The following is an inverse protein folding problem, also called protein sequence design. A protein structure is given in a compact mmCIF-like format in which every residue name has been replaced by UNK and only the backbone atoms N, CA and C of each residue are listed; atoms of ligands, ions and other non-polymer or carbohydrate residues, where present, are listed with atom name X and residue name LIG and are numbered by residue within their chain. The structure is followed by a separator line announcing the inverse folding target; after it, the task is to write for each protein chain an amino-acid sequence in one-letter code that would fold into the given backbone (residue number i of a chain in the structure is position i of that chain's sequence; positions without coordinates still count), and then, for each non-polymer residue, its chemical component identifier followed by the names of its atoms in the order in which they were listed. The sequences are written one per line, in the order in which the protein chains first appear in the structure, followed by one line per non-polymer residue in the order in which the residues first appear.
data_IF_330661426200
#
_entry.id   IF_330661426200
#
_cell.length_a   1.000
_cell.length_b   1.000
_cell.length_c   1.000
_cell.angle_alpha   90.00
_cell.angle_beta   90.00
_cell.angle_gamma   90.00
#
_symmetry.space_group_name_H-M   'P 1'
#
loop_
_entity.id
_entity.type
_entity.pdbx_description
1 polymer ?
#
# COMPACT_ATOMS: atom_id res chain seq x y z
N UNK A 1 -4.86 -23.55 -3.35
CA UNK A 1 -4.94 -22.94 -2.26
C UNK A 1 -5.46 -21.26 -2.48
N UNK A 2 -6.17 -20.93 -2.64
CA UNK A 2 -6.29 -19.33 -3.20
C UNK A 2 -4.57 -18.71 -3.06
N UNK A 3 -4.54 -18.26 -4.52
CA UNK A 3 -3.32 -17.57 -4.55
C UNK A 3 -3.23 -15.88 -3.61
N UNK A 4 -2.48 -15.93 -2.11
CA UNK A 4 -1.97 -15.24 -1.20
C UNK A 4 -1.96 -13.82 -2.19
N UNK A 5 -1.94 -13.70 -3.36
CA UNK A 5 -1.95 -12.08 -4.57
C UNK A 5 -3.27 -11.84 -4.57
N UNK A 6 -4.17 -12.74 -4.92
CA UNK A 6 -5.68 -12.68 -5.31
C UNK A 6 -6.40 -12.26 -3.91
N UNK A 7 -5.96 -13.06 -2.66
CA UNK A 7 -6.03 -12.70 -1.86
C UNK A 7 -6.19 -11.16 -0.71
N UNK A 8 -5.16 -10.63 -1.43
CA UNK A 8 -4.08 -9.30 -0.69
C UNK A 8 -5.37 -8.28 -1.52
N UNK A 9 -5.34 -8.24 -2.84
CA UNK A 9 -6.08 -7.76 -4.28
C UNK A 9 -7.61 -7.18 -3.35
N UNK A 10 -7.99 -8.51 -2.70
CA UNK A 10 -9.30 -8.98 -2.49
C UNK A 10 -9.75 -7.78 -1.08
N UNK A 11 -8.50 -8.20 -0.08
CA UNK A 11 -9.14 -8.09 1.09
C UNK A 11 -8.17 -6.57 1.75
N UNK A 12 -7.32 -5.81 0.84
CA UNK A 12 -6.87 -4.84 1.38
C UNK A 12 -6.91 -4.00 -0.17
N UNK A 13 -6.96 -2.08 0.37
CA UNK A 13 -6.21 -1.55 -0.60
C UNK A 13 -4.75 -1.34 -0.67
N UNK A 14 -4.57 -1.21 -2.53
CA UNK A 14 -3.48 -2.02 -3.16
C UNK A 14 -2.94 -0.40 -3.92
N UNK A 15 -1.71 0.00 -3.94
CA UNK A 15 -1.38 0.97 -5.02
C UNK A 15 -1.29 0.69 -6.01
N UNK A 16 -1.35 1.59 -6.93
CA UNK A 16 -1.00 1.36 -8.48
C UNK A 16 0.44 0.95 -8.99
N UNK A 17 0.38 0.03 -9.96
CA UNK A 17 2.36 -0.83 -10.24
C UNK A 17 2.90 0.73 -10.42
N UNK A 18 2.49 1.31 -11.24
CA UNK A 18 2.74 2.88 -12.14
C UNK A 18 3.26 3.49 -11.32
N UNK A 19 2.90 3.87 -9.75
CA UNK A 19 3.17 5.07 -8.83
C UNK A 19 4.26 5.97 -9.12
N UNK A 20 5.70 5.25 -9.25
CA UNK A 20 6.78 5.69 -9.72
C UNK A 20 7.01 6.86 -10.76
N UNK A 21 5.94 6.57 -11.23
CA UNK A 21 5.66 7.87 -12.88
C UNK A 21 5.20 9.21 -12.33
N UNK A 22 4.69 9.04 -11.37
CA UNK A 22 3.86 10.43 -10.52
C UNK A 22 5.11 11.26 -10.23
N UNK A 23 5.01 12.82 -10.61
CA UNK A 23 5.99 13.76 -10.16
C UNK A 23 5.31 13.80 -8.57
N UNK A 24 6.03 14.17 -7.40
CA UNK A 24 6.19 14.60 -6.47
C UNK A 24 4.55 14.86 -5.91
N UNK A 25 4.33 16.27 -6.80
CA UNK A 25 3.44 16.74 -6.18
C UNK A 25 1.86 16.33 -6.56
N UNK A 26 2.20 15.69 -7.42
CA UNK A 26 0.55 14.67 -7.71
C UNK A 26 0.47 13.82 -6.98
N UNK A 27 1.40 13.00 -6.53
CA UNK A 27 1.19 11.81 -5.45
C UNK A 27 0.74 12.30 -4.66
N UNK A 28 1.37 13.63 -3.77
CA UNK A 28 1.23 14.43 -2.12
C UNK A 28 -0.27 14.45 -2.63
N UNK A 29 -0.66 15.26 -3.63
CA UNK A 29 -2.46 15.32 -4.09
C UNK A 29 -3.26 14.09 -3.95
N UNK A 30 -2.73 12.73 -4.81
CA UNK A 30 -3.65 12.15 -4.45
C UNK A 30 -3.57 10.83 -3.50
N UNK A 31 -2.45 11.21 -2.80
CA UNK A 31 -2.21 10.54 -1.28
C UNK A 31 -3.34 11.06 -0.53
N UNK A 32 -3.14 12.43 -0.07
CA UNK A 32 -4.11 13.41 0.40
C UNK A 32 -5.90 13.03 0.52
N UNK A 33 -5.99 13.42 -0.47
CA UNK A 33 -7.41 13.37 -1.25
C UNK A 33 -8.04 11.25 -0.97
N UNK A 34 -7.64 10.71 -0.19
CA UNK A 34 -7.88 9.16 -0.15
C UNK A 34 -9.48 9.40 0.92
N UNK A 35 -10.09 8.75 0.20
CA UNK A 35 -11.68 8.73 0.16
C UNK A 35 -12.71 9.92 -0.07
N UNK A 36 -11.98 10.36 -0.51
CA UNK A 36 -12.85 11.84 -1.05
C UNK A 36 -13.69 10.87 -2.32
N UNK A 37 -15.34 11.57 -2.19
CA UNK A 37 -16.31 11.38 -2.80
C UNK A 37 -16.08 11.90 -3.99
N UNK A 38 -16.40 10.87 -4.98
CA UNK A 38 -16.54 11.80 -6.88
C UNK A 38 -17.45 10.94 -7.30
N UNK A 39 -18.65 11.70 -8.13
CA UNK A 39 -19.62 11.80 -8.58
C UNK A 39 -18.70 11.13 -10.57
N UNK A 40 -18.97 10.07 -10.91
CA UNK A 40 -19.57 10.38 -12.62
C UNK A 40 -19.93 11.68 -13.05
N UNK A 41 -19.15 11.75 -14.49
CA UNK A 41 -19.90 13.06 -15.34
C UNK A 41 -20.63 12.55 -15.86
N UNK A 42 -21.87 12.92 -16.50
CA UNK A 42 -23.16 13.16 -16.72
C UNK A 42 -22.81 12.12 -18.06
N UNK A 43 -23.26 10.88 -18.07
CA UNK A 43 -23.17 10.14 -19.55
C UNK A 43 -21.90 9.13 -19.22
N UNK A 44 -21.26 9.22 -17.86
CA UNK A 44 -20.02 7.90 -17.50
C UNK A 44 -20.29 7.46 -16.49
N UNK A 45 -20.17 6.16 -16.18
CA UNK A 45 -19.63 5.17 -15.00
C UNK A 45 -18.52 5.02 -14.70
N UNK A 46 -18.62 4.77 -13.05
CA UNK A 46 -16.90 4.34 -12.92
C UNK A 46 -17.19 2.96 -12.26
N UNK A 47 -15.96 2.39 -12.52
CA UNK A 47 -15.88 1.27 -12.13
C UNK A 47 -15.08 0.88 -10.95
N UNK A 48 -15.60 0.36 -9.90
CA UNK A 48 -15.28 0.01 -8.33
C UNK A 48 -14.19 -1.11 -8.75
N UNK A 49 -12.85 -0.86 -7.87
CA UNK A 49 -11.86 -1.50 -8.05
C UNK A 49 -11.61 -3.00 -7.69
N UNK A 50 -12.78 -3.27 -7.03
CA UNK A 50 -12.89 -4.06 -5.63
C UNK A 50 -13.74 -4.81 -6.54
N UNK A 51 -14.96 -4.76 -6.78
CA UNK A 51 -15.91 -5.55 -7.24
C UNK A 51 -15.80 -5.60 -8.68
N UNK A 52 -15.78 -4.76 -9.33
CA UNK A 52 -15.47 -4.52 -11.17
C UNK A 52 -17.41 -3.78 -11.32
N UNK A 53 -18.17 -3.58 -10.52
CA UNK A 53 -19.62 -3.34 -10.86
C UNK A 53 -19.12 -1.67 -11.24
N UNK A 54 -20.44 -1.25 -12.21
CA UNK A 54 -20.44 0.34 -12.42
C UNK A 54 -21.04 0.54 -11.46
N UNK A 55 -20.55 1.74 -11.17
CA UNK A 55 -20.85 2.50 -9.94
C UNK A 55 -21.35 4.70 -10.46
N UNK A 56 -22.18 4.87 -9.84
CA UNK A 56 -21.97 6.44 -10.22
C UNK A 56 -21.84 7.15 -9.08
N UNK A 57 -21.29 7.23 -8.19
CA UNK A 57 -20.15 7.61 -7.30
C UNK A 57 -19.43 6.92 -6.36
N UNK A 58 -18.71 7.18 -6.07
CA UNK A 58 -17.55 6.35 -5.43
C UNK A 58 -16.72 7.08 -4.49
N UNK A 59 -16.04 6.21 -3.40
CA UNK A 59 -14.56 6.71 -2.58
C UNK A 59 -13.54 6.71 -3.70
N UNK A 60 -12.66 7.83 -3.94
CA UNK A 60 -11.63 7.95 -4.81
C UNK A 60 -10.31 7.37 -4.09
N UNK A 61 -9.05 6.80 -4.38
CA UNK A 61 -7.83 6.97 -4.12
C UNK A 61 -6.99 6.72 -5.16
N UNK A 62 -5.85 7.28 -5.82
CA UNK A 62 -5.21 7.11 -6.79
C UNK A 62 -5.42 6.20 -7.75
N UNK A 63 -6.83 7.29 -8.03
CA UNK A 63 -7.12 6.76 -9.94
C UNK A 63 -8.47 5.51 -9.89
N UNK A 64 -8.26 5.00 -8.29
CA UNK A 64 -9.16 4.32 -7.90
C UNK A 64 -10.13 4.49 -7.56
N UNK A 65 -11.63 3.68 -7.74
CA UNK A 65 -12.92 3.83 -7.21
C UNK A 65 -13.50 2.49 -6.41
N UNK A 66 -13.96 3.15 -5.60
CA UNK A 66 -14.64 1.88 -4.44
C UNK A 66 -15.62 2.30 -4.63
N UNK A 67 -17.02 1.62 -4.43
CA UNK A 67 -18.40 1.65 -3.51
C UNK A 67 -18.51 1.89 -2.11
N UNK A 68 -18.70 2.46 -1.64
CA UNK A 68 -19.02 3.43 0.00
C UNK A 68 -19.05 1.52 0.70
N UNK A 69 -20.09 0.20 0.36
CA UNK A 69 -19.45 -1.06 0.82
C UNK A 69 -18.29 -1.57 0.70
N UNK A 70 -17.47 -1.49 -0.60
CA UNK A 70 -16.41 -1.51 -0.43
C UNK A 70 -15.56 -1.05 -0.11
N UNK A 71 -15.46 0.47 -0.07
CA UNK A 71 -14.47 0.91 0.85
C UNK A 71 -14.82 0.59 2.64
N UNK A 72 -15.81 0.88 3.05
CA UNK A 72 -15.82 0.03 4.57
C UNK A 72 -15.46 -1.04 4.65
N UNK A 73 -15.61 -2.26 3.91
CA UNK A 73 -15.19 -3.46 4.00
C UNK A 73 -13.33 -3.36 4.13
N UNK A 74 -13.12 -2.69 3.30
CA UNK A 74 -11.51 -2.85 3.48
C UNK A 74 -10.35 -1.85 4.51
N UNK A 75 -11.36 -0.89 5.22
CA UNK A 75 -11.22 -0.35 6.39
C UNK A 75 -10.40 -1.11 7.09
N UNK A 76 -9.45 -1.11 8.45
CA UNK A 76 -8.22 -1.90 8.77
C UNK A 76 -8.62 -1.65 10.24
N UNK A 77 -9.80 -2.50 10.83
CA UNK A 77 -9.96 -2.88 12.53
C UNK A 77 -8.93 -1.80 12.85
N UNK A 78 -9.36 -1.23 14.32
CA UNK A 78 -8.13 -0.59 15.11
C UNK A 78 -7.32 0.44 14.26
N UNK A 79 -7.20 0.37 12.98
CA UNK A 79 -7.00 1.36 12.38
C UNK A 79 -7.26 2.83 11.93
N UNK A 80 -8.04 2.90 13.34
CA UNK A 80 -8.61 4.52 13.20
C UNK A 80 -9.84 4.96 11.50
N UNK A 81 -10.16 4.17 11.27
CA UNK A 81 -10.32 4.44 9.71
C UNK A 81 -9.58 4.74 8.46
N UNK A 82 -7.90 4.24 8.35
CA UNK A 82 -7.56 4.53 7.73
C UNK A 82 -7.04 3.44 6.92
N UNK A 83 -7.12 3.91 5.44
CA UNK A 83 -7.00 2.75 4.39
C UNK A 83 -5.62 2.32 4.16
N UNK A 84 -5.53 0.69 4.45
CA UNK A 84 -4.12 0.64 4.86
C UNK A 84 -3.81 -0.46 3.93
N UNK A 85 -2.62 -0.42 3.23
CA UNK A 85 -2.02 -1.13 2.72
C UNK A 85 -0.84 -2.46 2.64
N UNK A 86 -0.51 -3.43 2.15
CA UNK A 86 0.39 -4.23 2.42
C UNK A 86 1.85 -3.48 2.43
N UNK A 87 1.81 -2.44 2.57
CA UNK A 87 3.09 -1.39 2.19
C UNK A 87 3.18 -1.17 3.78
N UNK A 88 2.37 -0.77 4.45
CA UNK A 88 1.54 -0.05 5.66
C UNK A 88 1.83 -1.27 6.69
N UNK A 89 1.32 -2.86 6.36
CA UNK A 89 2.04 -3.82 6.76
C UNK A 89 3.60 -4.01 7.01
N UNK A 90 4.30 -4.12 5.82
CA UNK A 90 5.33 -4.38 5.62
C UNK A 90 6.32 -3.24 6.68
N UNK A 91 6.12 -2.17 6.19
CA UNK A 91 6.31 -1.14 7.40
C UNK A 91 6.58 -1.40 9.05
N UNK A 92 5.56 -1.41 9.28
CA UNK A 92 4.94 -1.65 10.94
C UNK A 92 5.73 -2.83 11.41
N UNK A 93 5.51 -4.07 10.52
CA UNK A 93 6.14 -5.06 10.49
C UNK A 93 7.33 -5.17 11.11
N UNK A 94 8.29 -4.57 9.85
CA UNK A 94 9.47 -4.62 10.17
C UNK A 94 10.24 -3.74 11.41
N UNK A 95 9.62 -2.71 11.86
CA UNK A 95 9.32 -1.78 12.95
C UNK A 95 9.23 -3.07 14.30
N UNK A 96 8.24 -3.78 14.24
CA UNK A 96 8.09 -4.89 15.35
C UNK A 96 8.75 -5.67 15.75
N UNK A 97 9.54 -6.55 14.41
CA UNK A 97 10.23 -7.48 14.63
C UNK A 97 11.74 -7.32 14.76
N UNK A 98 12.06 -6.14 14.30
CA UNK A 98 13.91 -5.74 14.29
C UNK A 98 14.26 -5.87 15.61
N UNK A 99 15.53 -6.66 16.00
CA UNK A 99 16.25 -6.56 17.39
C UNK A 99 17.12 -5.63 17.56
N UNK A 100 17.84 -4.73 16.26
CA UNK A 100 17.93 -3.92 16.14
C UNK A 100 17.42 -2.52 15.98
N UNK A 101 17.63 -1.09 16.38
CA UNK A 101 17.15 0.26 16.25
C UNK A 101 17.13 0.31 14.75
N UNK A 102 15.60 0.79 14.21
CA UNK A 102 14.90 1.08 13.25
C UNK A 102 14.89 2.34 12.55
N UNK A 103 16.53 3.01 12.04
CA UNK A 103 16.35 4.17 11.49
C UNK A 103 15.29 4.39 10.33
N UNK A 104 14.60 5.52 9.98
CA UNK A 104 14.01 5.75 9.08
C UNK A 104 13.91 5.71 7.76
N UNK A 105 15.62 6.10 7.90
CA UNK A 105 16.32 6.15 6.26
C UNK A 105 16.37 4.79 5.63
N UNK A 106 16.87 3.85 6.40
CA UNK A 106 16.80 2.66 5.78
C UNK A 106 15.52 1.50 5.78
N UNK A 107 14.76 1.86 6.73
CA UNK A 107 13.33 1.44 6.24
C UNK A 107 12.42 2.43 4.87
N UNK A 108 13.24 3.51 4.72
CA UNK A 108 12.09 3.63 3.44
C UNK A 108 12.69 3.13 1.99
N UNK A 109 13.99 2.78 1.93
CA UNK A 109 14.96 2.17 0.92
C UNK A 109 14.54 0.79 0.89
N UNK A 110 13.62 -0.12 2.08
CA UNK A 110 13.38 -1.19 2.32
C UNK A 110 11.39 -1.91 1.79
N UNK A 111 11.27 -0.41 1.75
CA UNK A 111 10.01 -0.72 1.36
C UNK A 111 10.08 -0.88 -0.49
N UNK A 112 9.35 -1.80 -0.66
CA UNK A 112 9.16 -2.21 -1.98
C UNK A 112 8.05 -1.04 -2.95
N UNK A 113 8.63 0.28 -2.76
CA UNK A 113 7.66 1.38 -3.50
C UNK A 113 8.69 2.27 -3.69
N UNK A 114 8.36 3.35 -4.48
CA UNK A 114 8.87 4.35 -4.63
C UNK A 114 9.47 5.53 -3.45
N UNK A 115 10.86 6.17 -3.45
CA UNK A 115 11.39 6.37 -1.99
C UNK A 115 10.52 8.13 -1.33
N UNK A 116 9.78 8.08 -2.87
CA UNK A 116 8.65 9.50 -2.05
C UNK A 116 7.37 8.94 -1.64
N UNK A 117 6.80 7.72 -2.11
CA UNK A 117 5.87 6.93 -1.45
C UNK A 117 6.13 6.72 -0.16
N UNK A 118 7.21 6.02 0.12
CA UNK A 118 7.70 5.64 1.45
C UNK A 118 7.85 6.66 2.40
N UNK A 119 8.30 7.99 1.96
CA UNK A 119 8.30 8.97 2.60
C UNK A 119 6.68 9.77 3.22
N UNK A 120 6.02 9.47 2.39
CA UNK A 120 4.83 9.80 2.97
C UNK A 120 4.08 9.21 3.21
N UNK A 121 3.86 8.02 3.49
CA UNK A 121 3.49 6.41 4.08
C UNK A 121 3.91 6.71 5.36
N UNK A 122 5.45 6.43 5.76
CA UNK A 122 5.87 6.47 6.98
C UNK A 122 6.02 8.12 7.68
N UNK A 123 5.50 8.98 7.21
CA UNK A 123 4.56 10.54 7.72
C UNK A 123 3.36 10.03 8.20
N UNK A 124 2.23 9.86 7.56
CA UNK A 124 0.99 9.50 7.61
C UNK A 124 0.82 8.54 8.74
N UNK A 125 2.39 7.63 8.70
CA UNK A 125 1.97 6.30 10.11
C UNK A 125 2.15 6.91 11.34
N UNK A 126 3.36 8.18 11.49
CA UNK A 126 3.41 9.10 12.54
C UNK A 126 2.34 9.74 12.84
N UNK A 127 2.04 10.38 12.26
CA UNK A 127 0.95 11.59 11.66
C UNK A 127 -0.85 10.65 12.60
N UNK A 128 -0.88 9.32 12.46
CA UNK A 128 -1.54 8.71 13.43
C UNK A 128 -1.61 8.25 14.38
N UNK A 129 0.15 8.36 15.21
CA UNK A 129 0.32 7.70 15.91
C UNK A 129 0.13 6.56 16.19
N UNK A 130 0.70 5.58 14.41
CA UNK A 130 1.14 4.46 14.73
C UNK A 130 2.37 3.85 15.27
N UNK A 131 3.80 5.14 14.29
CA UNK A 131 4.71 4.99 14.66
C UNK A 131 5.43 6.46 15.48
N UNK A 132 6.61 5.97 16.33
CA UNK A 132 7.07 6.57 17.08
C UNK A 132 8.46 7.42 16.48
N UNK A 133 8.85 8.76 16.25
CA UNK A 133 10.28 8.96 15.75
C UNK A 133 10.60 9.75 16.70
N UNK A 134 11.83 9.34 17.09
CA UNK A 134 12.81 9.58 18.16
C UNK A 134 13.72 11.05 17.55
N UNK A 135 14.42 11.83 18.34
CA UNK A 135 15.05 13.09 17.72
C UNK A 135 16.75 12.54 16.60
N UNK A 136 16.35 10.73 16.84
CA UNK A 136 17.72 9.84 16.19
C UNK A 136 17.06 9.54 14.95
N UNK A 137 15.63 9.89 14.63
CA UNK A 137 15.48 9.31 13.30
C UNK A 137 15.26 7.50 13.78
N UNK A 138 14.88 7.20 15.31
CA UNK A 138 14.15 5.92 15.28
C UNK A 138 13.59 5.62 15.16
N UNK A 139 12.77 4.80 14.74
CA UNK A 139 11.26 4.40 14.55
C UNK A 139 10.83 3.06 15.56
N UNK A 140 9.94 3.37 16.47
CA UNK A 140 9.40 2.34 17.72
C UNK A 140 7.69 1.92 16.81
N UNK A 141 7.28 1.51 17.33
CA UNK A 141 5.53 1.33 16.93
C UNK A 141 4.99 1.53 18.19
N UNK A 142 3.81 2.43 18.52
CA UNK A 142 3.11 2.81 19.39
C UNK A 142 2.35 1.48 19.80
N UNK A 143 2.00 1.67 21.38
CA UNK A 143 0.81 0.29 21.16
C UNK A 143 -0.73 0.89 20.19
N UNK A 144 -1.16 1.78 19.39
CA UNK A 144 -1.55 1.63 18.36
C UNK A 144 -1.31 1.07 17.11
N UNK A 145 -0.25 1.45 16.64
CA UNK A 145 0.55 0.80 16.02
C UNK A 145 0.30 -1.05 16.08
N UNK A 146 0.91 -1.37 17.37
CA UNK A 146 0.64 -2.99 17.10
C UNK A 146 -0.97 -3.14 17.34
N UNK A 147 -1.45 -2.56 17.65
CA UNK A 147 -2.98 -2.91 17.29
C UNK A 147 -3.77 -3.08 15.98
N UNK A 148 -3.16 -1.85 15.23
CA UNK A 148 -3.51 -1.83 14.22
C UNK A 148 -2.33 -2.81 12.92
N UNK A 149 -1.45 -3.57 13.17
CA UNK A 149 -0.98 -4.50 12.94
C UNK A 149 -1.30 -5.40 12.70
N UNK A 150 -1.83 -6.03 13.96
CA UNK A 150 -2.88 -6.85 14.13
C UNK A 150 -4.07 -7.42 13.16
N UNK A 151 -4.61 -5.66 13.23
CA UNK A 151 -5.63 -5.98 12.40
C UNK A 151 -5.71 -5.74 11.21
N UNK A 152 -4.71 -5.39 11.30
CA UNK A 152 -3.92 -5.63 9.47
C UNK A 152 -3.64 -6.62 8.42
N UNK A 153 -2.79 -8.03 9.84
CA UNK A 153 -2.42 -9.39 9.73
C UNK A 153 -3.79 -9.91 9.47
N UNK A 154 -4.68 -9.64 10.75
CA UNK A 154 -6.22 -10.47 10.32
C UNK A 154 -7.00 -10.08 9.42
N UNK A 155 -6.72 -9.24 8.35
CA UNK A 155 -7.31 -8.72 6.92
C UNK A 155 -6.81 -9.59 5.91
N UNK A 156 -5.60 -9.61 6.15
CA UNK A 156 -4.89 -10.08 5.10
C UNK A 156 -4.49 -11.38 5.03
N UNK A 157 -4.11 -12.18 6.20
CA UNK A 157 -3.74 -13.28 6.35
C UNK A 157 -4.60 -14.47 7.22
N UNK A 158 -6.01 -13.68 7.77
CA UNK A 158 -6.63 -13.95 9.10
C UNK A 158 -6.27 -14.48 10.15
N UNK A 159 -4.70 -14.23 10.48
CA UNK A 159 -4.07 -14.57 11.75
C UNK A 159 -3.63 -13.54 12.80
N UNK A 160 -3.37 -13.17 13.85
CA UNK A 160 -2.56 -12.62 14.04
C UNK A 160 -1.27 -12.19 13.83
N UNK A 161 -0.79 -11.07 13.79
CA UNK A 161 0.63 -10.92 13.71
C UNK A 161 1.81 -11.99 13.94
N UNK A 162 2.39 -12.83 12.87
CA UNK A 162 3.61 -12.67 13.54
C UNK A 162 4.88 -12.63 12.38
N UNK A 163 5.90 -12.66 12.77
CA UNK A 163 7.26 -12.42 12.07
C UNK A 163 7.34 -12.91 10.89
N UNK A 164 6.94 -14.57 10.63
CA UNK A 164 7.00 -15.24 9.34
C UNK A 164 6.01 -14.42 8.18
N UNK A 165 4.53 -14.00 8.67
CA UNK A 165 4.21 -13.39 7.90
C UNK A 165 4.75 -12.18 7.05
N UNK A 166 5.95 -11.65 7.40
CA UNK A 166 6.40 -10.85 6.19
C UNK A 166 6.88 -11.33 5.31
N UNK A 167 7.27 -12.63 5.26
CA UNK A 167 7.73 -13.24 4.12
C UNK A 167 6.99 -13.54 2.94
N UNK A 168 5.64 -13.82 3.29
CA UNK A 168 4.58 -14.40 2.57
C UNK A 168 3.94 -13.16 1.98
N UNK A 169 4.03 -11.69 2.29
CA UNK A 169 3.88 -10.94 1.51
C UNK A 169 5.14 -9.81 0.99
N UNK A 170 6.49 -10.49 0.87
CA UNK A 170 7.38 -10.32 -0.12
C UNK A 170 7.15 -11.42 -1.39
N UNK A 171 7.05 -12.65 -1.24
CA UNK A 171 6.74 -13.64 -2.18
C UNK A 171 5.82 -13.22 -3.20
N UNK A 172 4.58 -12.25 -2.94
CA UNK A 172 3.28 -12.07 -3.74
C UNK A 172 3.80 -11.50 -4.75
N UNK A 173 4.79 -10.68 -5.46
CA UNK A 173 5.42 -9.85 -5.69
C UNK A 173 6.37 -10.21 -6.89
N UNK A 174 6.88 -11.00 -6.13
CA UNK A 174 8.22 -11.86 -7.34
C UNK A 174 7.02 -12.72 -8.36
N UNK A 175 6.23 -13.10 -7.83
CA UNK A 175 5.40 -13.96 -9.12
C UNK A 175 5.18 -13.41 -10.47
N UNK A 176 4.93 -12.10 -10.32
CA UNK A 176 4.49 -10.81 -11.57
C UNK A 176 5.54 -10.22 -11.96
N UNK A 177 7.11 -10.58 -11.26
CA UNK A 177 7.97 -9.59 -12.07
C UNK A 177 9.24 -10.29 -12.84
N UNK A 178 8.84 -10.99 -13.04
CA UNK A 178 9.88 -12.41 -14.04
C UNK A 178 9.57 -12.24 -15.32
N UNK A 179 9.35 -11.35 -16.14
CA UNK A 179 8.57 -11.18 -17.61
C UNK A 179 9.14 -10.42 -18.08
N UNK A 180 9.95 -9.01 -17.58
CA UNK A 180 10.01 -7.80 -18.24
C UNK A 180 12.20 -7.97 -17.92
N UNK A 181 12.94 -8.19 -18.29
CA UNK A 181 14.52 -8.49 -17.75
C UNK A 181 14.91 -9.36 -18.59
N UNK A 182 14.81 -9.68 -19.83
CA UNK A 182 15.46 -9.70 -21.23
C UNK A 182 15.00 -9.58 -22.10
N UNK A 183 16.28 -8.76 -23.15
CA UNK A 183 16.38 -8.29 -24.44
C UNK A 183 16.42 -6.86 -24.47
N UNK A 184 17.39 -6.34 -24.04
CA UNK A 184 17.71 -5.11 -24.84
C UNK A 184 19.64 -5.11 -25.28
N UNK A 185 19.77 -6.53 -25.98
CA UNK A 185 20.54 -6.30 -26.82
C UNK A 185 20.61 -6.53 -28.29
N UNK A 186 20.89 -5.58 -28.97
CA UNK A 186 21.37 -5.31 -30.31
C UNK A 186 19.90 -5.81 -31.03
N UNK A 187 19.86 -4.61 -31.48
CA UNK A 187 19.75 -3.99 -33.46
C UNK A 187 19.66 -2.63 -33.50
N UNK A 188 20.86 -2.17 -33.66
CA UNK A 188 20.39 -0.92 -35.05
C UNK A 188 21.36 -1.51 -36.07
N UNK A 189 20.40 -1.67 -36.80
CA UNK A 189 20.24 -2.11 -38.66
C UNK A 189 20.15 -0.24 -39.51
N UNK A 190 20.97 -0.34 -40.12
CA UNK A 190 21.30 0.55 -40.97
C UNK A 190 20.11 0.64 -41.61
N UNK A 191 19.65 1.91 -42.17
CA UNK A 191 18.82 2.10 -43.84
C UNK A 191 18.22 3.34 -43.40
N UNK A 192 18.77 4.71 -43.52
CA UNK A 192 18.31 5.39 -44.87
C UNK A 192 19.93 6.76 -45.31
#
# INVERSE_FOLDING_TARGET
MPNTSDLIRKTTFVYPPNLHELDLASMVTMYRSRGEPRKAAPGKMLACALTKELIREGKWWFGLYYSQSSWDSLLTKNAKGVPMTPTEFLAMGKIATSQEPVYREFLEVQLDVSPKLSYLLLNDLKQFGFILEDPQSVLTLSLDGEKALDGLSRRIFEKRFQPDLLFDTLDSDSSSSSHSRASTVNQVSLFT
#
